data_IF_495284297606
#
_entry.id   IF_495284297606
#
_cell.length_a   1.000
_cell.length_b   1.000
_cell.length_c   1.000
_cell.angle_alpha   90.00
_cell.angle_beta   90.00
_cell.angle_gamma   90.00
#
_symmetry.space_group_name_H-M   'P 1'
#
loop_
_entity.id
_entity.type
_entity.pdbx_description
1 polymer ?
#
# COMPACT_ATOMS: atom_id res chain seq x y z
N UNK A 1 -23.61 25.27 -46.27
CA UNK A 1 -22.79 25.64 -45.22
C UNK A 1 -23.08 24.26 -44.23
N UNK A 2 -22.29 23.57 -44.26
CA UNK A 2 -22.58 22.32 -43.66
C UNK A 2 -20.62 21.75 -43.03
N UNK A 3 -20.64 22.71 -41.74
CA UNK A 3 -19.38 22.42 -41.18
C UNK A 3 -19.67 21.44 -40.17
N UNK A 4 -19.52 19.82 -40.56
CA UNK A 4 -19.88 18.87 -40.00
C UNK A 4 -18.62 19.15 -38.62
N UNK A 5 -19.43 19.61 -37.21
CA UNK A 5 -17.91 19.83 -36.35
C UNK A 5 -17.72 18.30 -36.15
N UNK A 6 -16.54 17.74 -36.45
CA UNK A 6 -15.80 16.43 -36.03
C UNK A 6 -15.44 16.30 -34.35
N UNK A 7 -16.17 15.87 -34.04
CA UNK A 7 -16.56 15.50 -32.69
C UNK A 7 -16.06 14.81 -32.33
N UNK A 8 -14.51 14.31 -32.41
CA UNK A 8 -13.78 13.04 -31.42
C UNK A 8 -14.88 12.51 -31.03
N UNK A 9 -15.21 10.80 -31.40
CA UNK A 9 -15.49 9.93 -30.69
C UNK A 9 -14.76 9.54 -29.25
N UNK A 10 -13.96 10.18 -28.40
CA UNK A 10 -13.65 10.01 -27.23
C UNK A 10 -14.18 8.38 -26.64
N UNK A 11 -15.13 7.78 -26.87
CA UNK A 11 -15.41 6.75 -26.71
C UNK A 11 -15.01 5.69 -27.27
N UNK A 12 -14.76 5.80 -28.68
CA UNK A 12 -13.96 4.92 -29.32
C UNK A 12 -12.88 4.58 -29.07
N UNK A 13 -12.26 4.72 -28.51
CA UNK A 13 -10.42 4.94 -27.58
C UNK A 13 -10.69 3.36 -27.81
N UNK A 14 -9.93 2.32 -27.86
CA UNK A 14 -8.95 1.30 -27.41
C UNK A 14 -9.29 1.74 -25.99
N UNK A 15 -9.41 0.28 -25.39
CA UNK A 15 -10.06 0.13 -24.28
C UNK A 15 -8.76 0.51 -23.32
N UNK A 16 -7.66 0.30 -23.55
CA UNK A 16 -5.91 0.19 -23.29
C UNK A 16 -5.88 1.50 -23.28
N UNK A 17 -5.82 2.17 -23.94
CA UNK A 17 -5.50 3.73 -24.38
C UNK A 17 -6.77 4.65 -22.85
N UNK A 18 -8.09 3.90 -23.00
CA UNK A 18 -8.57 4.57 -21.79
C UNK A 18 -8.47 4.14 -20.48
N UNK A 19 -7.37 2.73 -19.99
CA UNK A 19 -7.34 2.78 -19.10
C UNK A 19 -5.94 3.54 -18.72
N UNK A 20 -4.96 3.63 -19.89
CA UNK A 20 -3.75 4.63 -19.27
C UNK A 20 -4.27 5.95 -19.23
N UNK A 21 -5.35 6.37 -19.45
CA UNK A 21 -6.15 7.72 -19.37
C UNK A 21 -6.41 7.82 -17.41
N UNK A 22 -7.06 6.74 -17.54
CA UNK A 22 -7.61 6.97 -16.34
C UNK A 22 -6.67 6.26 -15.19
N UNK A 23 -5.74 6.03 -15.69
CA UNK A 23 -4.60 5.31 -14.36
C UNK A 23 -4.10 6.76 -14.05
N UNK A 24 -3.94 7.68 -14.34
CA UNK A 24 -3.58 9.22 -14.00
C UNK A 24 -4.89 9.93 -13.31
N UNK A 25 -6.37 9.35 -13.22
CA UNK A 25 -7.38 9.79 -12.45
C UNK A 25 -7.43 9.68 -10.76
N UNK A 26 -8.21 10.07 -10.12
CA UNK A 26 -7.92 9.51 -8.57
C UNK A 26 -8.71 8.27 -9.03
N UNK A 27 -8.33 7.76 -6.89
CA UNK A 27 -8.81 6.63 -6.91
C UNK A 27 -10.61 6.58 -6.61
N UNK A 28 -11.20 7.77 -6.17
CA UNK A 28 -12.04 8.02 -5.80
C UNK A 28 -13.28 8.20 -7.35
N UNK A 29 -12.56 9.23 -8.32
CA UNK A 29 -13.29 9.64 -9.71
C UNK A 29 -12.97 8.13 -10.25
N UNK A 30 -12.08 7.55 -10.40
CA UNK A 30 -12.34 6.25 -11.35
C UNK A 30 -13.05 5.25 -10.75
N UNK A 31 -13.78 5.25 -9.69
CA UNK A 31 -15.04 4.41 -8.71
C UNK A 31 -16.14 5.22 -8.77
N UNK A 32 -16.36 6.26 -8.82
CA UNK A 32 -17.28 7.05 -8.88
C UNK A 32 -17.85 8.07 -9.97
N UNK A 33 -16.82 8.46 -10.60
CA UNK A 33 -17.56 9.52 -11.86
C UNK A 33 -16.99 8.67 -13.36
N UNK A 34 -15.99 8.39 -13.53
CA UNK A 34 -15.59 7.71 -14.95
C UNK A 34 -17.13 6.54 -15.11
N UNK A 35 -16.94 5.28 -14.17
CA UNK A 35 -17.84 4.67 -14.95
C UNK A 35 -19.71 5.47 -14.95
N UNK A 36 -19.77 6.22 -14.63
CA UNK A 36 -21.12 7.17 -15.16
C UNK A 36 -21.15 8.17 -16.43
N UNK A 37 -19.85 8.15 -16.47
CA UNK A 37 -19.92 8.77 -18.09
C UNK A 37 -20.50 7.98 -19.35
N UNK A 38 -20.11 7.09 -19.58
CA UNK A 38 -20.39 5.99 -20.98
C UNK A 38 -20.12 4.36 -20.39
N UNK A 39 -21.35 3.77 -21.03
CA UNK A 39 -20.90 2.17 -20.97
C UNK A 39 -19.37 1.74 -21.65
N UNK A 40 -19.06 2.47 -22.67
CA UNK A 40 -16.96 1.88 -22.87
C UNK A 40 -16.31 2.54 -21.88
N UNK A 41 -16.98 4.17 -20.86
CA UNK A 41 -15.89 4.15 -19.87
C UNK A 41 -15.89 3.49 -19.16
N UNK A 42 -16.98 2.77 -18.47
CA UNK A 42 -17.41 1.85 -17.54
C UNK A 42 -16.46 0.42 -17.56
N UNK A 43 -16.92 -0.29 -19.13
CA UNK A 43 -16.49 -0.92 -19.74
C UNK A 43 -14.67 -0.84 -19.19
N UNK A 44 -13.64 0.30 -19.81
CA UNK A 44 -12.91 0.32 -19.73
C UNK A 44 -11.83 0.44 -18.33
N UNK A 45 -12.90 1.33 -17.28
CA UNK A 45 -12.63 1.01 -15.57
C UNK A 45 -12.87 -0.67 -14.80
N UNK A 46 -13.56 -1.40 -15.50
CA UNK A 46 -13.94 -2.56 -15.31
C UNK A 46 -13.00 -3.63 -15.55
N UNK A 47 -11.83 -3.19 -16.79
CA UNK A 47 -11.20 -3.84 -16.87
C UNK A 47 -9.61 -3.86 -16.29
N UNK A 48 -8.02 -4.76 -16.20
CA UNK A 48 -6.99 -4.61 -15.77
C UNK A 48 -6.45 -3.54 -15.96
N UNK A 49 -6.33 -3.36 -16.89
CA UNK A 49 -5.36 -1.84 -17.55
C UNK A 49 -5.42 -0.45 -16.39
N UNK A 50 -6.83 0.23 -16.41
CA UNK A 50 -6.85 0.92 -14.78
C UNK A 50 -6.18 0.38 -13.52
N UNK A 51 -5.66 -0.59 -13.47
CA UNK A 51 -5.39 -1.39 -11.76
C UNK A 51 -4.32 -2.09 -11.85
N UNK A 52 -3.55 -1.61 -12.74
CA UNK A 52 -2.05 -1.71 -12.70
C UNK A 52 -1.47 -1.43 -11.52
N UNK A 53 -1.95 -0.17 -11.11
CA UNK A 53 -0.98 0.33 -10.09
C UNK A 53 -2.63 0.78 -8.83
N UNK A 54 -2.04 0.51 -7.85
CA UNK A 54 -3.39 0.20 -6.61
C UNK A 54 -2.46 0.87 -5.72
N UNK A 55 -3.22 2.57 -5.07
CA UNK A 55 -2.29 3.24 -4.00
C UNK A 55 -3.65 3.66 -3.53
N UNK A 56 -3.41 2.95 -1.79
CA UNK A 56 -4.88 3.18 -1.34
C UNK A 56 -4.02 3.34 0.44
N UNK A 57 -2.92 4.05 0.19
CA UNK A 57 -2.13 4.24 1.70
C UNK A 57 -3.08 4.91 2.25
N UNK A 58 -3.37 6.25 2.24
CA UNK A 58 -3.70 7.02 3.15
C UNK A 58 -5.36 7.08 3.17
N UNK A 59 -5.76 6.17 2.44
CA UNK A 59 -7.39 5.91 2.56
C UNK A 59 -7.45 4.66 3.06
N UNK A 60 -6.44 3.76 3.27
CA UNK A 60 -6.27 2.82 4.49
C UNK A 60 -6.36 3.29 5.80
N UNK A 61 -5.23 4.55 6.43
CA UNK A 61 -5.41 5.09 7.39
C UNK A 61 -6.61 5.50 8.22
N UNK A 62 -7.77 6.00 7.69
CA UNK A 62 -8.94 6.28 8.26
C UNK A 62 -9.80 4.93 7.91
N UNK A 63 -9.78 4.14 7.39
CA UNK A 63 -11.06 2.88 6.89
C UNK A 63 -10.56 1.98 8.34
N UNK A 64 -11.85 1.20 8.08
CA UNK A 64 -11.91 0.13 9.36
C UNK A 64 -11.46 -1.31 8.50
N UNK A 65 -10.97 -2.10 9.06
CA UNK A 65 -10.18 -3.34 8.53
C UNK A 65 -10.88 -4.00 7.60
N UNK A 66 -12.42 -3.85 7.57
CA UNK A 66 -13.48 -4.48 7.23
C UNK A 66 -14.00 -4.35 5.58
N UNK A 67 -13.29 -3.18 5.81
CA UNK A 67 -13.75 -2.25 4.41
C UNK A 67 -12.28 -2.42 3.81
N UNK A 68 -11.34 -2.18 4.34
CA UNK A 68 -10.28 -2.12 3.67
C UNK A 68 -10.44 -3.73 3.23
N UNK A 69 -10.11 -4.56 3.28
CA UNK A 69 -10.03 -5.78 3.31
C UNK A 69 -11.05 -6.26 1.69
N UNK A 70 -12.62 -5.89 2.01
CA UNK A 70 -13.50 -5.59 0.62
C UNK A 70 -12.45 -5.08 -0.22
N UNK A 71 -12.50 -3.68 -0.04
CA UNK A 71 -11.77 -2.71 -0.89
C UNK A 71 -10.26 -3.29 -2.00
N UNK A 72 -9.57 -3.51 -1.11
CA UNK A 72 -8.44 -4.33 -2.09
C UNK A 72 -8.78 -5.53 -2.61
N UNK A 73 -9.70 -6.71 -1.84
CA UNK A 73 -10.00 -7.83 -2.82
C UNK A 73 -11.20 -7.17 -4.42
N UNK A 74 -11.77 -6.41 -3.88
CA UNK A 74 -12.09 -5.97 -5.40
C UNK A 74 -11.16 -5.41 -6.82
N UNK A 75 -10.33 -4.78 -6.13
CA UNK A 75 -9.39 -3.89 -7.15
C UNK A 75 -8.36 -4.58 -7.16
N UNK A 76 -7.93 -5.56 -6.52
CA UNK A 76 -6.74 -6.45 -6.96
C UNK A 76 -7.58 -7.44 -8.21
N UNK A 77 -8.76 -8.00 -7.86
CA UNK A 77 -9.55 -8.75 -8.42
C UNK A 77 -9.98 -8.21 -10.09
N UNK A 78 -9.99 -6.60 -9.99
CA UNK A 78 -10.11 -6.15 -11.03
C UNK A 78 -8.94 -6.22 -12.12
N UNK A 79 -7.86 -5.92 -11.41
CA UNK A 79 -6.22 -6.08 -11.94
C UNK A 79 -5.99 -7.40 -13.03
N UNK A 80 -6.81 -8.30 -12.60
CA UNK A 80 -6.89 -9.32 -13.81
C UNK A 80 -5.31 -10.35 -13.10
N UNK A 81 -4.71 -10.17 -12.14
CA UNK A 81 -3.08 -10.78 -12.19
C UNK A 81 -2.27 -9.64 -13.60
N UNK A 82 -2.18 -8.40 -13.76
CA UNK A 82 -1.81 -7.60 -14.28
C UNK A 82 -0.93 -6.54 -13.09
N UNK A 83 -1.35 -6.78 -11.59
CA UNK A 83 -0.95 -5.59 -10.51
C UNK A 83 0.49 -5.62 -10.94
N UNK A 84 0.90 -4.55 -11.03
CA UNK A 84 2.46 -3.83 -10.58
C UNK A 84 2.80 -3.26 -9.49
N UNK A 85 2.11 -2.89 -9.10
CA UNK A 85 2.28 -1.59 -7.46
C UNK A 85 0.56 -2.01 -6.72
N UNK A 86 1.27 -2.46 -5.25
CA UNK A 86 0.52 -2.14 -4.47
C UNK A 86 1.09 -1.50 -3.05
N UNK A 87 0.43 -0.28 -2.73
CA UNK A 87 0.83 0.54 -1.69
C UNK A 87 -0.98 0.97 -0.95
N UNK A 88 -0.44 -0.19 0.57
CA UNK A 88 -1.75 -0.04 1.66
C UNK A 88 -1.28 0.25 2.87
N UNK A 89 -1.62 0.61 4.13
CA UNK A 89 -1.52 0.85 5.21
C UNK A 89 -2.06 -0.55 6.38
N UNK A 90 -1.60 -0.28 7.23
CA UNK A 90 -2.50 -1.15 8.42
C UNK A 90 -3.12 -2.10 8.18
N UNK A 91 -2.96 -3.43 7.51
CA UNK A 91 -3.68 -4.84 7.17
C UNK A 91 -2.79 -5.19 8.53
N UNK A 92 -4.18 -5.88 8.65
CA UNK A 92 -4.31 -7.09 9.83
C UNK A 92 -4.80 -8.63 9.57
N UNK A 93 -5.20 -9.19 8.46
CA UNK A 93 -5.87 -9.96 8.60
C UNK A 93 -4.58 -11.19 7.37
N UNK A 94 -4.35 -11.91 7.99
CA UNK A 94 -3.53 -13.16 7.17
C UNK A 94 -4.00 -13.67 5.91
N UNK A 95 -5.92 -13.81 5.82
CA UNK A 95 -5.91 -14.24 4.38
C UNK A 95 -5.42 -12.83 3.54
N UNK A 96 -5.89 -11.84 4.00
CA UNK A 96 -5.54 -10.65 2.90
C UNK A 96 -4.49 -10.57 2.02
N UNK A 97 -3.03 -11.11 3.13
CA UNK A 97 -1.83 -11.24 2.89
C UNK A 97 -2.03 -12.49 1.85
N UNK A 98 -2.42 -13.73 1.84
CA UNK A 98 -2.56 -14.81 1.10
C UNK A 98 -2.94 -14.49 -0.45
N UNK A 99 -4.27 -13.70 -0.13
CA UNK A 99 -4.92 -13.37 -1.15
C UNK A 99 -4.31 -12.69 -1.96
N UNK A 100 -3.65 -11.47 -1.76
CA UNK A 100 -2.34 -10.53 -2.00
C UNK A 100 -1.07 -11.70 -3.41
N UNK A 101 -0.72 -12.95 -2.46
CA UNK A 101 0.44 -13.44 -3.17
C UNK A 101 -0.23 -14.48 -3.95
N UNK A 102 -1.47 -14.92 -3.71
CA UNK A 102 -2.09 -15.61 -5.29
C UNK A 102 -2.60 -14.70 -6.52
N UNK A 103 -2.59 -13.14 -6.67
CA UNK A 103 -3.41 -12.60 -7.43
C UNK A 103 -2.57 -11.64 -7.93
N UNK A 104 -1.64 -11.01 -7.14
CA UNK A 104 -0.55 -10.19 -7.50
C UNK A 104 0.98 -10.86 -7.92
N UNK A 105 1.09 -12.15 -8.98
CA UNK A 105 2.63 -12.77 -9.11
C UNK A 105 3.46 -11.41 -10.18
N UNK A 106 2.49 -10.56 -10.64
CA UNK A 106 3.19 -9.76 -11.69
C UNK A 106 3.84 -8.52 -10.54
N UNK A 107 3.86 -8.67 -9.41
CA UNK A 107 4.00 -7.56 -8.64
C UNK A 107 5.44 -6.97 -8.39
N UNK A 108 5.54 -5.85 -9.21
CA UNK A 108 7.39 -5.31 -8.80
C UNK A 108 7.19 -4.38 -7.70
N UNK A 109 6.46 -3.32 -7.03
CA UNK A 109 6.19 -2.62 -5.74
C UNK A 109 5.59 -3.20 -5.22
N UNK A 110 5.64 -3.35 -3.86
CA UNK A 110 4.54 -3.78 -2.69
C UNK A 110 5.23 -3.13 -1.53
N UNK A 111 4.22 -1.82 -1.03
CA UNK A 111 4.14 -1.34 0.17
C UNK A 111 3.06 -1.90 1.39
N UNK A 112 3.41 -2.09 2.06
CA UNK A 112 2.35 -2.46 3.18
C UNK A 112 3.18 -2.25 5.15
N UNK A 113 3.49 -0.98 5.02
CA UNK A 113 3.37 0.34 6.25
C UNK A 113 2.69 -0.40 7.50
N UNK A 114 2.79 -0.22 8.27
CA UNK A 114 2.18 -0.80 9.65
C UNK A 114 1.10 -1.86 9.70
N UNK A 115 1.65 -2.68 8.63
CA UNK A 115 1.12 -4.04 8.83
C UNK A 115 1.24 -5.28 9.67
N UNK A 116 0.31 -5.89 10.18
CA UNK A 116 0.37 -7.02 10.85
C UNK A 116 0.86 -8.35 10.32
N UNK A 117 1.87 -8.38 9.54
CA UNK A 117 2.23 -9.89 9.31
C UNK A 117 3.60 -10.38 10.06
N UNK A 118 2.85 -11.65 10.32
CA UNK A 118 3.59 -12.62 11.14
C UNK A 118 5.24 -13.36 9.82
N UNK A 119 5.91 -13.77 10.82
CA UNK A 119 7.02 -14.79 9.95
C UNK A 119 6.80 -15.92 9.33
N UNK A 120 5.46 -16.19 9.97
CA UNK A 120 4.82 -17.59 9.59
C UNK A 120 4.28 -17.24 8.08
N UNK A 121 2.78 -16.07 7.81
CA UNK A 121 2.78 -15.75 6.50
C UNK A 121 3.82 -15.08 5.52
N UNK A 122 4.90 -15.01 6.05
CA UNK A 122 5.72 -14.13 4.93
C UNK A 122 6.44 -15.43 4.29
N UNK A 123 7.22 -16.46 5.54
CA UNK A 123 7.71 -17.69 4.64
C UNK A 123 6.90 -18.52 3.37
N UNK A 124 5.64 -18.26 3.58
CA UNK A 124 4.73 -19.49 2.75
C UNK A 124 3.76 -18.49 1.78
N UNK A 125 4.11 -17.12 1.71
CA UNK A 125 3.84 -16.01 0.35
C UNK A 125 5.08 -15.52 -0.40
N UNK A 126 6.25 -16.19 0.58
CA UNK A 126 7.42 -14.89 -0.34
C UNK A 126 7.86 -15.60 -1.61
N UNK A 127 7.20 -17.01 -1.81
CA UNK A 127 7.73 -17.93 -3.35
C UNK A 127 6.75 -17.16 -4.29
N UNK A 128 5.92 -16.57 -3.43
CA UNK A 128 4.42 -16.66 -5.00
C UNK A 128 5.20 -14.64 -5.35
N UNK A 129 5.79 -14.21 -4.61
CA UNK A 129 6.23 -12.84 -4.74
C UNK A 129 7.50 -12.34 -4.97
N UNK A 130 8.44 -12.94 -5.77
CA UNK A 130 9.64 -13.51 -6.32
C UNK A 130 9.86 -12.16 -7.32
N UNK A 131 8.72 -11.87 -7.89
CA UNK A 131 9.10 -10.70 -8.78
C UNK A 131 9.15 -9.29 -8.41
N UNK A 132 8.91 -9.29 -7.28
CA UNK A 132 9.68 -7.82 -6.04
C UNK A 132 10.19 -6.95 -6.23
N UNK A 133 10.36 -5.94 -6.55
CA UNK A 133 11.78 -5.12 -7.25
C UNK A 133 12.02 -3.82 -5.53
N UNK A 134 10.36 -3.61 -5.06
CA UNK A 134 10.76 -2.67 -4.01
C UNK A 134 9.91 -3.71 -3.11
N UNK A 135 10.41 -3.23 -1.98
CA UNK A 135 9.27 -3.81 -0.80
C UNK A 135 9.82 -2.94 0.57
N UNK A 136 8.51 -2.45 1.07
CA UNK A 136 8.22 -1.58 2.17
C UNK A 136 7.24 -2.20 3.22
N UNK A 137 7.92 -2.74 4.11
CA UNK A 137 7.30 -2.97 5.73
C UNK A 137 7.83 -2.42 7.17
N UNK A 138 7.42 -1.22 6.62
CA UNK A 138 8.30 -0.31 7.78
C UNK A 138 6.88 -0.32 8.72
N UNK A 139 7.17 -0.05 10.21
CA UNK A 139 6.11 -0.24 11.16
C UNK A 139 5.95 -1.29 11.34
N UNK A 140 5.95 -2.93 10.90
CA UNK A 140 5.33 -3.84 10.92
C UNK A 140 6.33 -4.60 12.07
N UNK A 141 5.50 -4.65 13.36
CA UNK A 141 6.40 -4.86 14.72
C UNK A 141 6.64 -6.67 15.01
N UNK A 142 5.87 -7.29 13.77
CA UNK A 142 5.86 -8.68 14.14
C UNK A 142 6.72 -9.36 13.17
N UNK A 143 7.96 -8.63 12.09
CA UNK A 143 8.08 -8.48 11.16
C UNK A 143 10.12 -9.24 11.73
N UNK A 144 10.33 -9.89 11.80
CA UNK A 144 12.26 -10.09 12.54
C UNK A 144 13.02 -10.63 11.14
N UNK A 145 14.43 -11.11 11.85
CA UNK A 145 15.41 -11.80 10.49
C UNK A 145 15.02 -12.98 10.35
N UNK A 146 13.96 -13.61 10.59
CA UNK A 146 13.60 -15.02 9.99
C UNK A 146 12.44 -14.66 8.23
N UNK A 147 11.64 -13.97 8.46
CA UNK A 147 11.05 -13.01 7.30
C UNK A 147 12.19 -12.60 6.29
N UNK A 148 13.00 -11.47 6.76
CA UNK A 148 13.66 -11.04 5.73
C UNK A 148 14.55 -12.01 5.31
N UNK A 149 15.06 -13.18 5.76
CA UNK A 149 15.22 -14.18 5.28
C UNK A 149 14.89 -14.83 4.28
N UNK A 150 13.64 -14.94 4.45
CA UNK A 150 12.61 -15.67 3.41
C UNK A 150 12.70 -14.91 2.56
N UNK A 151 12.38 -13.77 2.71
CA UNK A 151 12.48 -12.60 1.92
C UNK A 151 13.11 -12.87 0.51
N UNK A 152 14.57 -12.68 1.60
CA UNK A 152 15.77 -12.61 0.32
C UNK A 152 15.77 -13.66 0.22
N UNK A 153 15.59 -14.98 -0.21
CA UNK A 153 15.67 -16.03 -0.76
C UNK A 153 15.07 -16.48 -1.58
N UNK A 154 13.55 -15.74 -2.07
CA UNK A 154 12.58 -15.68 -3.14
C UNK A 154 12.54 -14.52 -3.74
N UNK A 155 12.57 -13.43 -3.25
CA UNK A 155 12.73 -12.17 -3.84
C UNK A 155 14.03 -11.70 -4.68
N UNK A 156 14.66 -12.55 -5.65
CA UNK A 156 15.90 -12.75 -5.90
C UNK A 156 16.29 -10.94 -6.87
N UNK A 157 15.13 -10.37 -7.36
CA UNK A 157 14.95 -9.58 -8.56
C UNK A 157 14.84 -7.83 -7.37
N UNK A 158 15.01 -8.18 -5.56
CA UNK A 158 15.14 -7.16 -4.75
C UNK A 158 16.04 -6.04 -4.80
N UNK A 159 15.61 -4.74 -5.32
CA UNK A 159 16.24 -3.33 -5.61
C UNK A 159 16.46 -2.50 -4.35
N UNK A 160 14.85 -2.03 -3.43
CA UNK A 160 14.83 -1.46 -3.09
C UNK A 160 14.02 -2.40 -1.61
N UNK A 161 14.66 -1.97 -0.44
CA UNK A 161 13.69 -2.40 0.70
C UNK A 161 13.84 -1.41 1.73
N UNK A 162 12.39 -0.89 2.11
CA UNK A 162 11.92 0.16 3.70
C UNK A 162 11.70 -0.91 4.99
N UNK A 163 12.75 -0.48 5.91
CA UNK A 163 12.45 -1.56 6.80
C UNK A 163 12.47 -0.41 8.20
N UNK A 164 11.59 0.69 8.38
CA UNK A 164 11.87 1.39 9.40
C UNK A 164 10.80 1.07 10.56
N UNK A 165 11.23 1.26 11.33
CA UNK A 165 10.65 1.52 13.00
C UNK A 165 10.33 2.19 14.00
N UNK A 166 9.16 1.72 14.18
CA UNK A 166 8.65 3.42 15.47
C UNK A 166 9.56 2.86 16.80
N UNK A 167 10.27 3.97 17.39
CA UNK A 167 11.15 4.29 18.49
C UNK A 167 10.50 3.14 19.82
N UNK A 168 8.86 3.49 19.86
CA UNK A 168 8.17 2.70 20.74
C UNK A 168 8.22 1.49 20.49
N UNK A 169 8.42 0.92 19.23
CA UNK A 169 7.97 -0.52 18.87
C UNK A 169 9.80 -1.08 18.97
N UNK A 170 10.41 -0.42 19.44
CA UNK A 170 12.01 -0.76 19.52
C UNK A 170 12.29 -1.12 21.17
N UNK A 171 11.61 -0.11 22.06
CA UNK A 171 11.96 -0.13 23.76
C UNK A 171 11.52 -1.21 24.18
N UNK A 172 11.51 -2.44 24.03
CA UNK A 172 11.72 -3.91 24.52
C UNK A 172 12.22 -4.34 23.65
N UNK A 173 12.98 -4.49 22.76
CA UNK A 173 13.64 -5.40 21.50
C UNK A 173 15.44 -5.03 22.15
N UNK A 174 15.86 -6.29 22.74
CA UNK A 174 17.60 -5.52 23.13
C UNK A 174 18.21 -5.66 21.67
N UNK A 175 18.42 -6.37 20.40
CA UNK A 175 18.57 -5.86 19.32
C UNK A 175 18.74 -6.41 18.18
N UNK A 176 18.51 -5.90 16.91
CA UNK A 176 17.61 -6.32 15.88
C UNK A 176 18.77 -6.74 14.38
N UNK A 177 19.88 -7.20 15.15
CA UNK A 177 21.70 -7.41 14.89
C UNK A 177 20.86 -8.61 13.58
N UNK A 178 20.05 -9.58 13.58
CA UNK A 178 19.57 -10.14 12.69
C UNK A 178 18.88 -10.06 11.68
N UNK A 179 17.95 -8.94 11.90
CA UNK A 179 17.44 -8.69 10.56
C UNK A 179 18.21 -7.95 9.52
N UNK A 180 19.30 -7.53 10.20
CA UNK A 180 20.70 -6.48 9.50
C UNK A 180 21.36 -8.29 8.46
N UNK A 181 21.97 -9.18 9.11
CA UNK A 181 22.51 -10.16 9.19
C UNK A 181 22.01 -10.91 7.83
N UNK A 182 20.35 -10.98 8.23
CA UNK A 182 19.73 -11.63 6.95
C UNK A 182 19.48 -10.62 5.62
N UNK A 183 19.71 -9.44 5.92
CA UNK A 183 19.92 -8.45 4.74
C UNK A 183 21.17 -8.88 4.05
N UNK A 184 21.97 -8.43 4.74
CA UNK A 184 23.40 -9.05 4.17
C UNK A 184 23.90 -9.74 3.51
N UNK A 185 23.18 -11.25 3.92
CA UNK A 185 23.43 -12.33 3.31
C UNK A 185 22.76 -12.65 2.19
N UNK A 186 21.32 -12.36 2.71
CA UNK A 186 20.12 -12.77 1.34
C UNK A 186 20.69 -11.67 -0.03
N UNK A 187 20.26 -10.39 0.55
CA UNK A 187 20.13 -9.66 -0.60
C UNK A 187 20.82 -8.88 -1.56
N UNK A 188 21.86 -9.05 -2.08
CA UNK A 188 23.04 -8.43 -2.62
C UNK A 188 22.83 -7.27 -3.79
N UNK A 189 21.59 -7.57 -4.22
CA UNK A 189 21.20 -6.62 -5.60
C UNK A 189 20.41 -5.27 -4.81
N UNK A 190 20.38 -4.96 -3.53
CA UNK A 190 19.67 -4.05 -3.33
C UNK A 190 20.78 -3.14 -3.64
N UNK A 191 20.21 -1.59 -4.09
CA UNK A 191 20.60 -0.49 -4.23
C UNK A 191 20.27 1.00 -3.01
N UNK A 192 18.85 0.32 -3.02
CA UNK A 192 18.28 1.02 -2.07
C UNK A 192 17.84 0.60 -0.86
N UNK A 193 18.48 1.05 0.50
CA UNK A 193 17.72 0.27 1.91
C UNK A 193 17.28 1.61 3.08
N UNK A 194 16.43 1.43 3.72
CA UNK A 194 15.93 2.23 4.48
C UNK A 194 15.60 1.42 5.84
N UNK A 195 16.54 1.51 7.02
CA UNK A 195 15.93 0.89 7.72
C UNK A 195 16.47 1.84 9.36
N UNK A 196 15.59 2.93 8.96
CA UNK A 196 15.65 4.10 10.22
C UNK A 196 15.13 3.49 11.94
N UNK A 197 15.45 3.66 12.56
CA UNK A 197 15.42 3.41 14.34
C UNK A 197 15.12 1.85 14.16
N UNK A 198 16.09 1.11 13.61
CA UNK A 198 16.55 0.03 13.95
C UNK A 198 17.40 0.19 14.96
N UNK A 199 17.22 -0.99 16.37
CA UNK A 199 18.19 -1.35 16.90
C UNK A 199 19.51 -2.00 16.83
N UNK A 200 20.27 -1.29 15.68
CA UNK A 200 21.37 -2.58 15.36
C UNK A 200 22.93 -2.20 15.84
N UNK A 201 23.54 -3.13 15.60
CA UNK A 201 25.64 -2.36 16.38
C UNK A 201 25.69 -2.24 15.09
N UNK A 202 26.83 -0.91 15.24
CA UNK A 202 27.98 -0.89 14.09
C UNK A 202 28.54 -2.16 13.12
N UNK A 203 28.75 -3.32 13.65
CA UNK A 203 29.06 -4.46 12.79
C UNK A 203 27.97 -3.98 12.20
N UNK A 204 26.56 -5.02 12.61
CA UNK A 204 25.42 -4.87 11.58
C UNK A 204 25.64 -4.16 10.48
N UNK A 205 25.95 -3.01 10.46
CA UNK A 205 25.48 -2.04 9.36
C UNK A 205 26.82 -2.28 8.66
N UNK A 206 27.77 -2.78 9.37
CA UNK A 206 29.09 -3.10 8.37
C UNK A 206 28.89 -4.10 7.02
N UNK A 207 28.37 -5.20 7.95
CA UNK A 207 28.05 -6.27 7.50
C UNK A 207 27.04 -6.42 6.17
N UNK A 208 25.87 -5.25 6.46
CA UNK A 208 24.88 -4.73 5.40
C UNK A 208 26.05 -4.40 4.20
N UNK A 209 26.83 -2.86 4.20
CA UNK A 209 27.55 -2.54 3.29
C UNK A 209 28.18 -3.44 2.77
N UNK A 210 28.85 -4.58 2.98
CA UNK A 210 30.20 -5.67 2.62
C UNK A 210 28.93 -6.12 2.08
N UNK A 211 27.83 -6.55 2.39
CA UNK A 211 26.44 -7.69 1.73
C UNK A 211 26.59 -7.27 0.40
N UNK A 212 25.97 -5.80 0.63
CA UNK A 212 24.96 -5.51 -0.36
C UNK A 212 26.22 -4.51 -1.60
N UNK A 213 27.45 -4.57 -2.63
CA UNK A 213 28.39 -4.01 -2.64
C UNK A 213 27.53 -2.86 -3.84
N UNK A 214 25.90 -3.28 -4.57
CA UNK A 214 25.70 -2.07 -5.35
C UNK A 214 24.73 -1.17 -4.72
N UNK A 215 24.91 -1.03 -3.17
CA UNK A 215 24.32 -0.32 -2.79
C UNK A 215 24.38 1.18 -2.65
N UNK A 216 23.78 2.10 -3.23
CA UNK A 216 23.69 3.50 -3.77
C UNK A 216 23.14 4.49 -2.86
N UNK A 217 21.80 4.27 -1.89
CA UNK A 217 21.86 4.86 -1.02
C UNK A 217 21.40 3.78 0.19
N UNK A 218 21.54 4.43 1.83
CA UNK A 218 21.27 4.05 2.79
C UNK A 218 20.69 4.84 3.95
N UNK A 219 19.59 4.84 4.78
CA UNK A 219 18.87 5.48 5.51
C UNK A 219 19.40 4.56 6.90
N UNK A 220 19.95 5.38 8.05
CA UNK A 220 20.44 4.74 8.92
C UNK A 220 19.52 5.46 10.24
N UNK A 221 18.94 6.57 9.93
CA UNK A 221 18.44 7.56 11.18
C UNK A 221 17.82 6.84 12.08
N UNK A 222 18.53 7.40 13.44
CA UNK A 222 17.53 6.59 14.33
C UNK A 222 18.38 5.39 14.84
N UNK A 223 19.34 4.72 14.13
CA UNK A 223 20.19 3.93 14.43
C UNK A 223 21.20 4.02 15.43
N UNK A 224 20.60 4.63 16.72
CA UNK A 224 21.35 5.07 17.70
C UNK A 224 23.06 4.41 17.86
N UNK A 225 23.04 3.16 18.21
CA UNK A 225 24.18 2.37 18.45
C UNK A 225 25.38 2.42 17.31
N UNK A 226 25.06 2.94 16.23
CA UNK A 226 25.75 2.32 14.99
C UNK A 226 26.86 3.91 14.74
N UNK A 227 28.27 3.38 14.81
CA UNK A 227 29.18 4.64 14.87
C UNK A 227 30.01 4.34 13.86
N UNK A 228 29.38 4.95 12.46
CA UNK A 228 30.07 5.00 11.01
C UNK A 228 30.88 5.95 11.33
N UNK A 229 32.33 6.00 10.92
CA UNK A 229 33.24 7.08 10.69
C UNK A 229 32.78 7.91 8.83
N UNK A 230 31.88 8.90 8.61
CA UNK A 230 32.29 9.62 7.26
C UNK A 230 33.39 8.85 6.29
N UNK A 231 34.25 9.39 6.99
CA UNK A 231 35.70 9.13 6.24
C UNK A 231 35.95 7.81 5.75
N UNK A 232 35.52 6.81 6.48
CA UNK A 232 35.86 5.14 6.21
C UNK A 232 34.69 5.03 5.19
N UNK A 233 33.54 5.16 5.42
CA UNK A 233 32.49 5.31 4.91
C UNK A 233 32.57 5.81 3.19
N UNK A 234 33.26 7.52 3.11
CA UNK A 234 33.53 7.46 1.62
C UNK A 234 34.91 7.17 0.95
N UNK A 235 35.46 6.74 1.80
CA UNK A 235 36.62 5.78 0.71
C UNK A 235 36.34 4.55 0.72
N UNK A 236 35.67 3.70 1.62
CA UNK A 236 35.69 1.99 1.15
C UNK A 236 33.77 1.78 -0.04
N UNK A 237 33.10 2.85 0.08
CA UNK A 237 32.00 3.14 -0.72
C UNK A 237 31.41 4.41 -1.05
N UNK A 238 32.48 5.23 -2.42
CA UNK A 238 32.21 5.85 -2.76
C UNK A 238 31.37 6.77 -3.19
N UNK A 239 30.17 5.51 -3.96
CA UNK A 239 28.98 6.12 -4.46
C UNK A 239 27.98 5.82 -3.26
N UNK A 240 28.23 5.66 -2.50
CA UNK A 240 26.83 5.17 -1.90
C UNK A 240 26.75 6.53 -1.01
N UNK A 241 24.94 6.97 -0.84
CA UNK A 241 24.42 8.25 -0.04
C UNK A 241 24.72 7.79 1.10
N UNK A 242 24.60 8.06 2.17
CA UNK A 242 24.46 7.61 3.40
C UNK A 242 23.47 9.04 4.08
N UNK A 243 22.47 8.61 5.07
CA UNK A 243 21.59 9.59 5.74
C UNK A 243 21.78 8.82 7.14
N UNK A 244 21.61 9.67 8.23
CA UNK A 244 21.99 9.62 9.68
C UNK A 244 23.35 8.95 9.92
N UNK A 245 23.70 8.30 11.27
CA UNK A 245 22.52 7.94 12.14
C UNK A 245 22.63 8.81 13.24
N UNK A 246 23.05 9.83 13.34
CA UNK A 246 22.62 10.87 14.30
C UNK A 246 22.20 11.96 13.62
N UNK A 247 20.83 12.39 14.20
CA UNK A 247 20.34 13.55 14.13
C UNK A 247 20.29 14.22 15.08
N UNK A 248 21.08 15.13 16.11
CA UNK A 248 20.98 15.85 17.33
C UNK A 248 19.49 15.84 18.18
N UNK A 249 19.22 15.32 18.83
CA UNK A 249 17.27 15.41 19.58
C UNK A 249 16.71 14.44 19.98
N UNK A 250 17.29 13.58 20.67
CA UNK A 250 16.68 12.47 21.44
C UNK A 250 15.66 13.09 22.50
N UNK A 251 15.32 14.48 22.77
CA UNK A 251 14.60 15.09 23.64
C UNK A 251 13.61 16.07 22.94
N UNK A 252 13.81 16.25 21.77
CA UNK A 252 13.19 17.53 20.58
C UNK A 252 12.06 16.43 19.84
N UNK A 253 12.15 15.20 19.42
CA UNK A 253 11.31 14.19 18.77
C UNK A 253 10.53 13.80 19.02
N UNK A 254 10.18 13.64 20.46
CA UNK A 254 9.53 12.62 21.47
C UNK A 254 8.10 14.15 21.60
N UNK A 255 7.97 15.28 22.06
CA UNK A 255 7.54 16.28 21.90
C UNK A 255 6.34 16.66 20.81
N UNK A 256 7.11 16.34 19.41
CA UNK A 256 6.40 16.73 17.89
C UNK A 256 5.74 15.37 17.30
N UNK A 257 6.18 14.13 18.33
CA UNK A 257 5.36 12.82 17.57
C UNK A 257 3.75 13.28 18.67
N UNK A 258 4.04 13.69 19.66
CA UNK A 258 2.72 13.30 20.14
C UNK A 258 1.18 14.04 19.65
N UNK A 259 1.25 15.09 18.91
CA UNK A 259 0.51 16.33 18.28
C UNK A 259 -0.20 15.79 16.93
N UNK A 260 0.23 14.46 16.30
CA UNK A 260 -0.67 14.08 15.25
C UNK A 260 -0.85 12.56 14.98
N UNK A 261 -0.71 11.73 16.27
CA UNK A 261 -0.78 10.31 16.83
C UNK A 261 -1.14 9.82 18.07
N UNK A 262 -1.73 10.78 18.55
CA UNK A 262 -2.16 10.51 19.71
C UNK A 262 -3.04 9.30 19.70
N UNK A 263 -3.29 8.21 19.83
CA UNK A 263 -4.01 6.90 20.11
C UNK A 263 -4.69 7.26 21.53
N UNK A 264 -5.84 8.30 21.01
CA UNK A 264 -7.49 8.17 21.44
C UNK A 264 -7.65 6.50 21.68
N UNK A 265 -7.45 6.22 22.55
CA UNK A 265 -8.51 4.91 22.94
C UNK A 265 -10.28 5.40 22.88
N UNK A 266 -10.38 5.38 21.22
CA UNK A 266 -11.76 5.23 21.37
C UNK A 266 -11.84 4.23 22.14
N UNK A 267 -12.60 4.27 23.04
CA UNK A 267 -13.82 3.64 23.75
C UNK A 267 -14.67 3.62 22.84
N UNK A 268 -15.68 2.39 21.92
CA UNK A 268 -16.58 2.43 21.29
C UNK A 268 -17.29 2.82 21.98
N UNK A 269 -17.45 4.13 22.30
CA UNK A 269 -19.09 4.93 22.83
C UNK A 269 -20.17 4.76 21.88
N UNK A 270 -21.27 3.89 21.88
CA UNK A 270 -22.00 3.81 21.17
C UNK A 270 -22.78 5.47 20.54
N UNK A 271 -21.99 6.08 19.89
CA UNK A 271 -22.46 7.51 18.98
C UNK A 271 -22.82 7.04 18.17
N UNK A 272 -23.97 6.82 17.37
CA UNK A 272 -24.81 6.71 15.76
C UNK A 272 -24.40 7.93 15.48
N UNK A 273 -22.98 7.86 14.96
CA UNK A 273 -22.88 9.22 13.35
C UNK A 273 -22.37 8.45 12.44
N UNK A 274 -23.41 8.60 11.41
CA UNK A 274 -23.39 8.27 10.25
C UNK A 274 -22.15 8.23 9.06
N UNK A 275 -21.91 6.95 8.91
CA UNK A 275 -20.33 7.01 7.65
C UNK A 275 -21.22 6.98 6.23
N UNK A 276 -20.46 7.96 5.66
CA UNK A 276 -21.69 8.47 4.37
C UNK A 276 -21.65 7.15 2.97
N UNK A 277 -21.48 5.54 3.29
CA UNK A 277 -21.18 5.21 2.75
C UNK A 277 -21.64 3.46 3.15
N UNK A 278 -22.80 3.81 3.97
CA UNK A 278 -23.20 2.30 4.33
C UNK A 278 -24.07 1.50 3.02
N UNK A 279 -23.60 0.53 2.90
CA UNK A 279 -24.11 -0.55 2.08
C UNK A 279 -25.59 -0.92 2.52
N UNK A 280 -26.55 -0.18 2.19
CA UNK A 280 -27.66 -0.99 2.44
C UNK A 280 -27.84 -2.09 1.80
N UNK A 281 -27.94 -2.89 2.43
CA UNK A 281 -28.41 -4.50 1.67
C UNK A 281 -29.84 -4.54 1.92
N UNK A 282 -30.89 -4.50 1.25
CA UNK A 282 -32.41 -4.38 1.17
C UNK A 282 -32.80 -5.90 2.07
N UNK A 283 -33.32 -6.08 3.11
CA UNK A 283 -34.11 -6.42 4.07
C UNK A 283 -35.52 -7.47 3.23
N UNK A 284 -34.83 -8.63 3.12
CA UNK A 284 -35.68 -9.74 2.86
C UNK A 284 -35.28 -11.04 3.48
N UNK A 285 -36.47 -11.25 4.53
CA UNK A 285 -36.99 -12.08 5.87
C UNK A 285 -36.54 -13.33 5.38
N UNK A 286 -35.83 -13.83 6.67
CA UNK A 286 -35.76 -15.41 6.82
C UNK A 286 -36.13 -16.84 5.66
N UNK A 287 -35.35 -17.41 5.30
CA UNK A 287 -36.16 -19.10 5.08
C UNK A 287 -34.79 -19.93 5.59
N UNK A 288 -34.39 -20.72 6.73
CA UNK A 288 -34.21 -21.97 6.70
C UNK A 288 -33.87 -22.70 5.55
N UNK A 289 -32.36 -23.06 4.88
CA UNK A 289 -32.26 -24.36 5.40
C UNK A 289 -30.53 -24.88 4.40
N UNK A 290 -30.30 -25.90 5.27
CA UNK A 290 -29.03 -26.25 4.69
C UNK A 290 -28.58 -27.31 3.27
N UNK A 291 -28.01 -27.04 2.78
CA UNK A 291 -26.74 -28.16 2.24
C UNK A 291 -26.14 -27.39 0.71
N UNK A 292 -24.78 -27.98 0.68
CA UNK A 292 -24.01 -28.00 -0.72
C UNK A 292 -24.14 -28.27 -1.89
N UNK A 293 -23.77 -26.54 -2.66
CA UNK A 293 -23.30 -27.94 -3.90
C UNK A 293 -22.46 -26.65 -4.50
N UNK A 294 -21.02 -26.46 -5.00
CA UNK A 294 -20.33 -25.75 -6.07
C UNK A 294 -20.70 -26.15 -7.36
N UNK A 295 -20.76 -24.72 -8.27
CA UNK A 295 -21.42 -24.52 -9.65
C UNK A 295 -22.53 -24.05 -9.61
N UNK A 296 -22.73 -22.55 -9.36
CA UNK A 296 -23.06 -21.58 -10.88
C UNK A 296 -22.53 -20.41 -10.97
N UNK A 297 -22.75 -20.07 -12.01
CA UNK A 297 -22.26 -18.99 -12.45
C UNK A 297 -22.72 -17.82 -12.68
N UNK A 298 -22.62 -16.30 -12.18
CA UNK A 298 -22.64 -15.17 -11.96
C UNK A 298 -22.85 -14.39 -13.38
N UNK A 299 -24.02 -14.73 -13.76
CA UNK A 299 -24.25 -14.00 -15.05
C UNK A 299 -25.12 -13.09 -14.55
N UNK A 300 -24.93 -11.75 -14.20
CA UNK A 300 -25.47 -10.49 -13.12
C UNK A 300 -24.80 -9.45 -13.44
N UNK A 301 -24.93 -8.96 -15.01
CA UNK A 301 -24.77 -7.75 -15.85
C UNK A 301 -25.85 -6.54 -15.45
N UNK A 302 -27.24 -7.14 -15.19
CA UNK A 302 -28.80 -6.44 -14.32
C UNK A 302 -28.19 -5.43 -13.05
N UNK A 303 -27.00 -5.83 -12.24
CA UNK A 303 -27.46 -5.49 -10.25
C UNK A 303 -26.79 -4.29 -10.42
N UNK A 304 -26.17 -3.91 -11.29
CA UNK A 304 -25.05 -3.05 -11.17
C UNK A 304 -25.71 -1.11 -11.55
N UNK A 305 -26.89 -1.25 -12.12
CA UNK A 305 -27.40 -0.18 -12.23
C UNK A 305 -28.16 0.69 -11.34
N UNK A 306 -28.64 0.43 -10.06
CA UNK A 306 -28.50 0.70 -8.70
C UNK A 306 -27.74 1.18 -7.76
N UNK A 307 -26.44 0.95 -8.16
CA UNK A 307 -25.49 1.77 -7.33
C UNK A 307 -25.02 3.55 -7.26
N UNK A 308 -26.21 3.66 -6.75
CA UNK A 308 -26.09 5.75 -6.71
C UNK A 308 -25.47 6.22 -5.34
N UNK A 309 -24.12 5.91 -5.55
CA UNK A 309 -23.47 7.37 -4.44
C UNK A 309 -23.65 7.98 -4.89
N UNK A 310 -23.61 8.86 -4.07
CA UNK A 310 -24.06 10.08 -3.39
C UNK A 310 -23.10 10.84 -2.27
N UNK A 311 -22.64 11.54 -2.62
CA UNK A 311 -21.68 12.46 -1.76
C UNK A 311 -22.35 13.78 -1.50
N UNK A 312 -22.31 14.51 -0.18
CA UNK A 312 -22.69 15.96 0.16
C UNK A 312 -21.44 16.37 0.45
N UNK A 313 -21.20 17.76 -0.38
CA UNK A 313 -20.27 18.87 0.00
C UNK A 313 -20.79 19.57 0.95
N UNK A 314 -20.41 19.30 2.27
CA UNK A 314 -20.45 20.33 3.31
C UNK A 314 -19.78 21.95 2.63
N UNK A 315 -20.94 22.63 2.05
CA UNK A 315 -20.42 23.99 1.87
C UNK A 315 -21.59 25.08 3.34
N UNK A 316 -20.38 25.17 3.62
CA UNK A 316 -20.97 26.32 4.68
C UNK A 316 -20.31 27.51 4.29
N UNK A 317 -21.72 28.28 3.96
CA UNK A 317 -22.00 29.91 3.62
C UNK A 317 -20.51 30.35 2.98
N UNK A 318 -20.94 30.44 2.02
CA UNK A 318 -21.42 31.89 1.02
C UNK A 318 -22.16 32.13 0.14
N UNK A 319 -23.10 32.80 0.56
CA UNK A 319 -24.23 33.52 -0.03
C UNK A 319 -23.82 34.39 -0.81
N UNK A 320 -23.85 34.71 -1.87
CA UNK A 320 -24.06 35.98 -3.17
C UNK A 320 -22.93 35.38 -4.52
N UNK A 321 -22.95 34.91 -5.48
CA UNK A 321 -22.85 35.42 -6.62
C UNK A 321 -23.68 34.46 -7.29
N UNK A 322 -24.99 34.93 -7.90
CA UNK A 322 -26.02 34.20 -8.92
C UNK A 322 -25.08 33.93 -10.45
N UNK A 323 -24.50 33.22 -10.77
CA UNK A 323 -24.55 32.81 -11.98
C UNK A 323 -25.34 32.33 -12.85
N UNK A 324 -25.44 32.70 -13.96
CA UNK A 324 -26.73 32.51 -14.95
C UNK A 324 -26.62 30.75 -15.33
N UNK A 325 -27.52 30.16 -15.67
CA UNK A 325 -27.96 28.92 -16.29
C UNK A 325 -27.33 29.33 -17.77
N UNK A 326 -26.88 28.53 -18.55
CA UNK A 326 -26.26 29.10 -20.05
C UNK A 326 -26.32 27.34 -20.61
N UNK A 327 -26.38 26.71 -22.01
CA UNK A 327 -27.61 27.51 -22.68
C UNK A 327 -28.50 26.25 -23.57
#
# INVERSE_FOLDING_TARGET
MDGGSEHRHWDDLIPDALGLIFSNVSLQDKLTVVPRVCKAWNRAVAGPFCWQEIDIEEWSKHCRPEQQDRMLRMLITRSYGSLRKLCVSSLHNDTIFSFIAEHAGSLHTLRLPRSDMSNSIVEQIAGKLSTITFLDLSYCSKISGAALLAIGEHCKLLVGLSRNMHPWDTAEKVTQDDEAYAIADRMPKLKHLEVAYLLMSTRAALEILSGCPDLEYVDLRGCWDVKLDHTFIKEKFPKLKMLGPRESGYHELMDDWDDDYSLASFDYTDSSDYLPWEFSAGDVGDLDDVNNSYDEMWDDEQRLEELELRYYEEIEDARLYDWPSSP
#
